data_IF_486662149033
#
_entry.id   IF_486662149033
#
_cell.length_a   1.000
_cell.length_b   1.000
_cell.length_c   1.000
_cell.angle_alpha   90.00
_cell.angle_beta   90.00
_cell.angle_gamma   90.00
#
_symmetry.space_group_name_H-M   'P 1'
#
loop_
_entity.id
_entity.type
_entity.pdbx_description
1 polymer ?
#
# COMPACT_ATOMS: atom_id res chain seq x y z
N UNK A 1 -44.46 -18.04 27.56
CA UNK A 1 -43.23 -16.68 27.20
C UNK A 1 -42.04 -17.81 26.75
N UNK A 2 -42.19 -17.77 25.22
CA UNK A 2 -42.47 -16.99 24.73
C UNK A 2 -41.41 -16.04 23.94
N UNK A 3 -41.06 -16.28 22.62
CA UNK A 3 -40.47 -15.50 21.55
C UNK A 3 -38.61 -16.20 21.61
N UNK A 4 -37.91 -16.01 20.54
CA UNK A 4 -38.48 -16.35 19.15
C UNK A 4 -37.00 -16.95 18.28
N UNK A 5 -37.16 -17.58 17.94
CA UNK A 5 -36.50 -18.17 16.74
C UNK A 5 -36.74 -17.76 15.06
N UNK A 6 -36.11 -16.50 15.17
CA UNK A 6 -36.48 -15.54 13.74
C UNK A 6 -35.47 -16.18 12.55
N UNK A 7 -36.38 -17.50 11.72
CA UNK A 7 -35.68 -17.79 10.66
C UNK A 7 -36.82 -17.19 9.81
N UNK A 8 -35.73 -16.48 8.87
CA UNK A 8 -36.26 -16.10 7.82
C UNK A 8 -37.01 -16.67 6.52
N UNK A 9 -38.30 -16.64 6.27
CA UNK A 9 -38.68 -17.55 4.76
C UNK A 9 -38.76 -16.15 4.03
N UNK A 10 -38.27 -16.68 2.59
CA UNK A 10 -38.75 -15.82 2.01
C UNK A 10 -37.86 -16.17 0.29
N UNK A 11 -38.42 -17.34 -0.07
CA UNK A 11 -39.05 -16.99 -1.29
C UNK A 11 -38.73 -15.89 -2.50
N UNK A 12 -37.97 -16.50 -2.78
CA UNK A 12 -37.20 -15.35 -4.12
C UNK A 12 -36.56 -15.80 -5.27
N UNK A 13 -36.21 -17.03 -4.98
CA UNK A 13 -35.45 -17.92 -5.94
C UNK A 13 -36.36 -18.52 -7.42
N UNK A 14 -37.14 -18.48 -7.22
CA UNK A 14 -38.23 -19.30 -8.48
C UNK A 14 -38.78 -18.05 -9.71
N UNK A 15 -38.86 -16.96 -8.91
CA UNK A 15 -39.26 -16.17 -9.95
C UNK A 15 -38.44 -15.45 -11.09
N UNK A 16 -36.97 -15.87 -10.79
CA UNK A 16 -36.40 -15.44 -11.76
C UNK A 16 -35.79 -16.54 -12.77
N UNK A 17 -36.18 -17.15 -12.30
CA UNK A 17 -36.04 -18.35 -13.53
C UNK A 17 -37.26 -18.41 -14.73
N UNK A 18 -38.37 -18.24 -14.26
CA UNK A 18 -39.27 -17.77 -14.93
C UNK A 18 -39.43 -17.09 -16.60
N UNK A 19 -38.61 -15.87 -16.00
CA UNK A 19 -38.39 -14.48 -16.71
C UNK A 19 -37.34 -14.97 -17.67
N UNK A 20 -36.53 -16.00 -18.22
CA UNK A 20 -35.72 -15.71 -18.51
C UNK A 20 -36.19 -17.02 -20.14
N UNK A 21 -37.24 -17.74 -19.95
CA UNK A 21 -37.42 -18.54 -21.02
C UNK A 21 -38.42 -17.61 -21.81
N UNK A 22 -38.78 -16.57 -21.18
CA UNK A 22 -40.08 -16.02 -22.20
C UNK A 22 -39.09 -14.49 -23.16
N UNK A 23 -37.92 -14.73 -23.41
CA UNK A 23 -37.17 -13.83 -24.38
C UNK A 23 -36.52 -14.90 -25.82
N UNK A 24 -37.08 -16.07 -26.05
CA UNK A 24 -36.93 -16.75 -27.10
C UNK A 24 -38.12 -16.97 -28.00
N UNK A 25 -38.62 -15.86 -28.23
CA UNK A 25 -39.82 -15.60 -29.18
C UNK A 25 -40.04 -13.95 -29.31
N UNK A 26 -38.87 -13.31 -30.18
CA UNK A 26 -39.57 -12.35 -30.85
C UNK A 26 -37.86 -12.03 -31.92
N UNK A 27 -38.20 -12.44 -32.74
CA UNK A 27 -36.83 -11.95 -33.61
C UNK A 27 -37.54 -10.72 -34.06
N UNK A 28 -36.41 -9.53 -34.42
CA UNK A 28 -36.95 -8.38 -35.43
C UNK A 28 -36.44 -7.10 -35.03
N UNK A 29 -35.35 -6.76 -35.75
CA UNK A 29 -34.70 -5.76 -36.20
C UNK A 29 -33.77 -4.81 -35.19
N UNK A 30 -32.83 -4.35 -35.15
CA UNK A 30 -32.28 -3.21 -35.16
C UNK A 30 -31.85 -2.52 -33.49
N UNK A 31 -32.11 -3.15 -32.51
CA UNK A 31 -32.19 -3.33 -31.18
C UNK A 31 -31.17 -4.20 -30.44
N UNK A 32 -30.25 -4.76 -31.23
CA UNK A 32 -29.72 -6.08 -30.28
C UNK A 32 -28.13 -5.88 -29.54
N UNK A 33 -27.43 -4.89 -30.33
CA UNK A 33 -26.12 -4.26 -30.11
C UNK A 33 -25.97 -3.46 -28.32
N UNK A 34 -26.93 -2.76 -27.79
CA UNK A 34 -26.60 -2.17 -26.98
C UNK A 34 -27.27 -2.95 -25.95
N UNK A 35 -28.15 -4.03 -26.07
CA UNK A 35 -28.58 -5.04 -25.45
C UNK A 35 -27.74 -6.03 -24.36
N UNK A 36 -26.87 -6.12 -25.79
CA UNK A 36 -25.89 -6.92 -25.79
C UNK A 36 -24.55 -6.59 -24.69
N UNK A 37 -24.35 -5.20 -25.54
CA UNK A 37 -23.33 -4.65 -24.77
C UNK A 37 -23.82 -4.23 -22.86
N UNK A 38 -24.82 -4.39 -22.40
CA UNK A 38 -25.64 -3.61 -21.32
C UNK A 38 -25.25 -5.11 -20.55
N UNK A 39 -25.90 -6.40 -21.34
CA UNK A 39 -25.69 -7.54 -20.66
C UNK A 39 -24.45 -8.30 -20.02
N UNK A 40 -23.31 -7.57 -21.13
CA UNK A 40 -21.66 -8.13 -20.91
C UNK A 40 -21.57 -6.98 -19.68
N UNK A 41 -22.04 -5.85 -19.94
CA UNK A 41 -21.74 -4.98 -18.62
C UNK A 41 -22.03 -5.26 -17.12
N UNK A 42 -23.33 -6.32 -17.41
CA UNK A 42 -23.74 -6.30 -16.40
C UNK A 42 -23.19 -7.57 -15.24
N UNK A 43 -22.40 -8.27 -16.58
CA UNK A 43 -22.10 -9.79 -16.55
C UNK A 43 -20.57 -9.32 -15.59
N UNK A 44 -20.00 -8.16 -16.15
CA UNK A 44 -18.51 -7.82 -15.52
C UNK A 44 -18.55 -7.41 -14.25
N UNK A 45 -19.46 -6.40 -14.22
CA UNK A 45 -19.92 -5.55 -12.61
C UNK A 45 -20.06 -6.92 -11.57
N UNK A 46 -21.26 -7.66 -12.43
CA UNK A 46 -21.63 -8.59 -11.22
C UNK A 46 -19.96 -9.23 -11.03
N UNK A 47 -19.16 -10.01 -12.09
CA UNK A 47 -17.80 -10.55 -11.66
C UNK A 47 -16.99 -9.90 -10.85
N UNK A 48 -16.65 -8.59 -10.95
CA UNK A 48 -16.41 -7.52 -10.35
C UNK A 48 -16.85 -7.63 -8.65
N UNK A 49 -17.94 -7.66 -8.36
CA UNK A 49 -18.73 -7.79 -6.92
C UNK A 49 -18.39 -8.99 -6.93
N UNK A 50 -18.63 -10.59 -7.07
CA UNK A 50 -18.11 -11.44 -6.65
C UNK A 50 -16.96 -11.63 -6.54
N UNK A 51 -15.96 -11.29 -7.31
CA UNK A 51 -14.76 -11.14 -6.99
C UNK A 51 -14.09 -9.93 -5.54
N UNK A 52 -14.55 -8.88 -5.58
CA UNK A 52 -14.60 -8.41 -4.46
C UNK A 52 -15.25 -8.50 -3.17
N UNK A 53 -16.31 -10.07 -3.03
CA UNK A 53 -16.83 -10.01 -2.02
C UNK A 53 -16.45 -12.17 -1.74
N UNK A 54 -16.09 -12.63 -2.33
CA UNK A 54 -15.45 -13.68 -2.12
C UNK A 54 -13.29 -13.45 -1.62
N UNK A 55 -12.97 -11.85 -2.65
CA UNK A 55 -12.15 -11.58 -1.87
C UNK A 55 -12.38 -10.69 0.02
N UNK A 56 -13.40 -10.33 0.20
CA UNK A 56 -13.58 -9.50 1.16
C UNK A 56 -13.96 -10.83 2.40
N UNK A 57 -14.57 -11.71 2.49
CA UNK A 57 -14.75 -13.22 3.09
C UNK A 57 -12.62 -13.85 3.10
N UNK A 58 -12.11 -13.99 2.43
CA UNK A 58 -11.30 -14.47 2.36
C UNK A 58 -9.64 -13.19 3.51
N UNK A 59 -10.28 -12.29 2.90
CA UNK A 59 -9.52 -10.97 3.85
C UNK A 59 -9.91 -10.58 5.36
N UNK A 60 -11.20 -11.43 5.62
CA UNK A 60 -11.92 -11.43 6.87
C UNK A 60 -11.26 -12.71 7.63
N UNK A 61 -10.79 -13.74 6.92
CA UNK A 61 -10.31 -14.74 7.50
C UNK A 61 -8.78 -14.85 7.64
N UNK A 62 -8.19 -13.90 7.03
CA UNK A 62 -6.96 -13.54 6.71
C UNK A 62 -6.42 -12.64 7.83
N UNK A 63 -7.31 -11.68 7.98
CA UNK A 63 -7.65 -10.84 8.96
C UNK A 63 -7.63 -11.30 10.80
N UNK A 64 -8.65 -12.03 10.69
CA UNK A 64 -8.88 -13.03 12.09
C UNK A 64 -7.49 -13.96 12.59
N UNK A 65 -6.50 -14.34 11.92
CA UNK A 65 -5.11 -15.24 11.66
C UNK A 65 -4.23 -14.04 12.24
N UNK A 66 -4.21 -12.95 11.06
CA UNK A 66 -2.81 -11.87 11.67
C UNK A 66 -3.17 -11.00 13.17
N UNK A 67 -4.31 -10.84 13.50
CA UNK A 67 -5.59 -10.39 14.05
C UNK A 67 -4.34 -11.10 15.51
N UNK A 68 -4.38 -12.63 15.92
CA UNK A 68 -3.85 -13.06 16.80
C UNK A 68 -2.34 -12.85 16.98
N UNK A 69 -1.67 -12.45 16.03
CA UNK A 69 -0.40 -12.67 15.90
C UNK A 69 0.72 -11.32 16.54
N UNK A 70 -0.65 -10.38 16.46
CA UNK A 70 0.20 -8.60 17.30
C UNK A 70 -0.59 -8.45 18.23
N UNK A 71 0.21 -8.42 19.43
CA UNK A 71 0.05 -8.09 20.86
C UNK A 71 -0.10 -6.69 20.88
N UNK A 72 -1.45 -5.85 20.84
CA UNK A 72 -1.80 -4.79 20.76
C UNK A 72 -0.81 -4.05 22.18
N UNK A 73 -0.89 -4.95 23.56
CA UNK A 73 -0.79 -4.33 24.24
C UNK A 73 0.80 -5.59 25.29
N UNK A 74 2.15 -5.35 24.81
CA UNK A 74 3.26 -5.66 25.41
C UNK A 74 3.02 -5.60 26.64
N UNK A 75 3.09 -6.44 27.51
CA UNK A 75 3.26 -5.87 29.41
C UNK A 75 4.72 -5.56 29.73
N UNK A 76 5.85 -5.06 28.47
CA UNK A 76 7.28 -4.98 28.53
C UNK A 76 7.23 -3.31 29.44
N UNK A 77 8.01 -2.91 30.18
CA UNK A 77 8.28 -1.90 30.85
C UNK A 77 8.61 -0.79 29.73
N UNK A 78 8.03 0.01 29.19
CA UNK A 78 8.44 1.12 28.48
C UNK A 78 9.95 1.80 29.12
N UNK A 79 10.88 1.47 27.98
CA UNK A 79 11.95 2.42 28.72
C UNK A 79 12.04 4.25 27.90
N UNK A 80 12.49 4.57 28.85
CA UNK A 80 12.71 6.38 28.32
C UNK A 80 13.08 6.50 26.98
N UNK A 81 12.24 7.44 26.12
CA UNK A 81 12.66 7.20 24.78
C UNK A 81 14.34 8.23 24.66
N UNK A 82 15.15 7.71 23.45
CA UNK A 82 16.54 7.74 23.53
C UNK A 82 16.71 9.13 23.38
N UNK A 83 17.49 10.00 22.83
CA UNK A 83 17.43 10.98 22.91
C UNK A 83 17.90 11.27 20.54
N UNK A 84 17.19 11.90 20.30
CA UNK A 84 17.33 11.89 18.51
C UNK A 84 16.37 11.45 17.88
N UNK A 85 15.41 12.03 17.00
CA UNK A 85 14.44 11.43 15.89
C UNK A 85 14.87 9.98 15.39
N UNK A 86 16.00 9.50 14.91
CA UNK A 86 15.92 8.48 14.34
C UNK A 86 16.27 7.21 15.24
N UNK A 87 16.60 7.33 16.69
CA UNK A 87 16.75 6.79 17.90
C UNK A 87 15.21 6.52 18.33
N UNK A 88 14.47 7.48 18.16
CA UNK A 88 13.36 7.31 18.55
C UNK A 88 12.38 6.79 17.80
N UNK A 89 12.54 6.79 16.67
CA UNK A 89 11.76 5.95 15.56
C UNK A 89 11.96 4.69 15.37
N UNK A 90 13.30 4.28 16.15
CA UNK A 90 13.94 2.65 15.93
C UNK A 90 13.36 2.07 17.55
N UNK A 91 13.25 2.96 18.60
CA UNK A 91 12.25 2.57 19.67
C UNK A 91 10.66 2.67 19.21
N UNK A 92 9.80 3.14 19.24
CA UNK A 92 8.81 2.90 17.99
C UNK A 92 8.65 2.02 17.33
N UNK A 93 9.47 1.31 16.81
CA UNK A 93 9.69 0.09 16.38
C UNK A 93 9.39 -1.03 17.04
N UNK A 94 10.15 -1.28 18.17
CA UNK A 94 10.09 -1.95 19.23
C UNK A 94 9.22 -2.89 19.50
N UNK A 95 8.74 -4.44 19.07
CA UNK A 95 8.13 -4.99 19.22
C UNK A 95 6.93 -5.04 17.75
N UNK A 96 7.05 -4.31 16.88
CA UNK A 96 6.83 -4.06 15.12
C UNK A 96 7.43 -4.46 14.51
N UNK A 97 9.29 -4.90 14.69
CA UNK A 97 9.98 -4.97 13.66
C UNK A 97 10.05 -6.15 12.91
N UNK A 98 9.34 -7.34 12.97
CA UNK A 98 9.30 -8.47 12.03
C UNK A 98 8.14 -8.24 11.31
N UNK A 99 7.23 -7.35 11.18
CA UNK A 99 6.01 -6.44 10.38
C UNK A 99 6.82 -5.73 9.76
N UNK A 100 7.35 -4.46 10.29
CA UNK A 100 7.89 -3.77 9.43
C UNK A 100 8.86 -4.73 8.65
N UNK A 101 9.65 -5.65 8.68
CA UNK A 101 10.66 -6.05 8.02
C UNK A 101 10.00 -6.66 6.64
N UNK A 102 8.97 -7.95 6.82
CA UNK A 102 7.72 -8.00 5.94
C UNK A 102 7.45 -6.94 5.38
N UNK A 103 6.83 -6.18 5.70
CA UNK A 103 5.93 -5.21 5.12
C UNK A 103 7.52 -4.26 3.77
N UNK A 104 8.38 -4.01 4.53
CA UNK A 104 9.63 -3.72 3.65
C UNK A 104 9.99 -4.60 2.37
N UNK A 105 9.98 -6.01 3.20
CA UNK A 105 10.28 -7.15 1.63
C UNK A 105 9.06 -6.95 0.93
N UNK A 106 8.52 -6.91 1.05
CA UNK A 106 7.25 -6.93 -0.08
C UNK A 106 6.93 -5.81 -0.96
N UNK A 107 7.53 -4.52 0.04
CA UNK A 107 7.51 -3.11 -0.66
C UNK A 107 8.68 -3.18 -1.69
N UNK A 108 10.07 -4.00 -1.21
CA UNK A 108 11.06 -3.90 -2.16
C UNK A 108 10.46 -4.80 -3.36
N UNK A 109 9.62 -6.33 -2.99
CA UNK A 109 9.18 -6.85 -4.10
C UNK A 109 8.18 -6.47 -4.89
N UNK A 110 8.05 -5.32 -4.71
CA UNK A 110 7.12 -4.45 -5.96
C UNK A 110 7.85 -3.91 -6.36
N UNK A 111 8.62 -2.97 -5.99
CA UNK A 111 9.93 -1.96 -6.92
C UNK A 111 10.91 -3.07 -7.83
N UNK A 112 11.10 -4.43 -6.98
CA UNK A 112 11.89 -5.40 -8.05
C UNK A 112 10.81 -5.80 -9.43
N UNK A 113 9.78 -5.92 -8.93
CA UNK A 113 8.58 -6.53 -9.94
C UNK A 113 8.64 -5.57 -10.89
N UNK A 114 8.25 -4.25 -10.67
CA UNK A 114 8.12 -2.72 -11.65
C UNK A 114 9.34 -2.78 -12.18
N UNK A 115 10.71 -2.94 -11.65
CA UNK A 115 11.85 -2.98 -12.50
C UNK A 115 11.68 -3.43 -13.48
N UNK A 116 11.33 -5.02 -13.37
CA UNK A 116 11.62 -6.13 -14.28
C UNK A 116 10.62 -5.66 -15.57
N UNK A 117 9.22 -5.36 -15.32
CA UNK A 117 8.54 -5.00 -16.24
C UNK A 117 8.86 -3.95 -17.22
N UNK A 118 10.01 -3.23 -16.89
CA UNK A 118 10.75 -1.79 -17.91
C UNK A 118 11.19 -2.51 -18.96
N UNK A 119 12.15 -3.85 -18.47
CA UNK A 119 12.92 -5.12 -19.18
C UNK A 119 11.91 -5.67 -19.96
N UNK A 120 10.79 -6.12 -19.67
CA UNK A 120 9.73 -6.95 -20.08
C UNK A 120 9.14 -6.19 -21.59
N UNK A 121 8.77 -4.75 -20.95
CA UNK A 121 7.80 -3.82 -22.01
C UNK A 121 9.46 -3.62 -23.10
N UNK A 122 10.47 -3.44 -23.57
CA UNK A 122 11.70 -3.35 -24.14
C UNK A 122 11.27 -4.77 -24.91
N UNK A 123 11.60 -6.19 -24.56
CA UNK A 123 11.16 -6.95 -25.50
C UNK A 123 9.73 -7.14 -26.29
N UNK A 124 9.39 -6.78 -25.24
CA UNK A 124 7.65 -7.02 -26.18
C UNK A 124 7.88 -5.77 -27.34
N UNK A 125 8.22 -4.75 -27.77
CA UNK A 125 8.21 -3.89 -28.20
C UNK A 125 9.68 -3.75 -29.68
N UNK A 126 10.21 -4.84 -29.24
CA UNK A 126 11.38 -5.47 -29.86
C UNK A 126 10.64 -6.22 -30.68
N UNK A 127 9.64 -7.32 -29.96
CA UNK A 127 8.53 -8.48 -30.54
C UNK A 127 7.83 -7.71 -32.10
N UNK A 128 7.08 -6.57 -31.45
CA UNK A 128 6.43 -5.66 -32.07
C UNK A 128 6.93 -5.51 -33.61
N UNK A 129 8.04 -5.19 -33.51
CA UNK A 129 9.01 -4.47 -34.56
C UNK A 129 9.35 -5.50 -35.76
N UNK A 130 9.46 -6.42 -34.79
CA UNK A 130 10.04 -7.66 -35.87
C UNK A 130 8.77 -8.46 -36.55
N UNK A 131 7.48 -8.58 -35.78
CA UNK A 131 6.10 -8.81 -36.35
C UNK A 131 5.72 -7.75 -37.75
N UNK A 132 5.62 -6.45 -37.08
CA UNK A 132 6.03 -6.02 -38.61
C UNK A 132 6.49 -5.73 -39.98
N UNK A 133 7.97 -6.77 -39.91
CA UNK A 133 8.69 -6.86 -40.98
C UNK A 133 8.45 -8.17 -41.52
N UNK A 134 7.17 -9.09 -41.10
CA UNK A 134 6.53 -10.14 -41.83
C UNK A 134 6.99 -11.54 -40.94
N UNK A 135 7.11 -11.37 -39.88
CA UNK A 135 6.70 -13.09 -39.63
C UNK A 135 6.03 -13.95 -39.00
N UNK A 136 5.82 -14.95 -39.10
CA UNK A 136 4.78 -16.18 -38.49
C UNK A 136 3.86 -15.63 -37.09
N UNK A 137 2.88 -14.54 -37.57
CA UNK A 137 1.80 -14.06 -36.65
C UNK A 137 0.94 -14.87 -35.53
N UNK A 138 0.10 -15.76 -36.10
CA UNK A 138 -1.02 -16.30 -35.63
C UNK A 138 -0.44 -16.94 -34.30
N UNK A 139 0.37 -18.13 -34.38
CA UNK A 139 0.40 -19.06 -32.84
C UNK A 139 1.36 -18.14 -32.02
N UNK A 140 2.21 -17.03 -32.57
CA UNK A 140 2.96 -16.38 -31.40
C UNK A 140 2.16 -15.05 -30.67
N UNK A 141 1.02 -14.63 -31.44
CA UNK A 141 0.41 -13.64 -30.54
C UNK A 141 -0.64 -14.30 -29.60
N UNK A 142 -1.05 -15.72 -29.39
CA UNK A 142 -1.70 -16.16 -28.55
C UNK A 142 -1.09 -16.17 -27.34
N UNK A 143 0.37 -16.79 -27.32
CA UNK A 143 1.08 -17.32 -26.30
C UNK A 143 1.55 -15.57 -25.83
N UNK A 144 1.72 -14.59 -26.53
CA UNK A 144 2.21 -13.56 -25.71
C UNK A 144 0.95 -12.77 -25.46
N UNK A 145 -0.01 -12.48 -25.68
CA UNK A 145 -1.51 -11.76 -25.40
C UNK A 145 -1.43 -12.47 -24.38
N UNK A 146 -1.67 -14.43 -23.88
CA UNK A 146 -1.21 -14.70 -22.45
C UNK A 146 -0.36 -14.81 -21.28
N UNK A 147 0.76 -14.00 -21.60
CA UNK A 147 2.07 -13.68 -21.22
C UNK A 147 1.66 -12.55 -20.61
N UNK A 148 1.49 -11.27 -20.96
CA UNK A 148 0.96 -9.98 -20.88
C UNK A 148 -0.25 -10.40 -20.20
N UNK A 149 -1.23 -10.46 -20.08
CA UNK A 149 -2.47 -10.93 -19.03
C UNK A 149 -1.59 -11.33 -17.89
N UNK A 150 -0.99 -12.50 -18.12
CA UNK A 150 -0.52 -13.07 -16.78
C UNK A 150 0.22 -12.08 -15.62
N UNK A 151 1.40 -11.10 -16.38
CA UNK A 151 1.85 -10.47 -15.67
C UNK A 151 0.95 -9.31 -15.42
N UNK A 152 0.48 -8.57 -16.07
CA UNK A 152 -0.39 -7.71 -15.43
C UNK A 152 -1.37 -7.96 -14.27
N UNK A 153 -2.10 -9.30 -14.78
CA UNK A 153 -2.38 -10.04 -12.96
C UNK A 153 -1.72 -10.10 -12.37
N UNK A 154 -0.52 -10.34 -12.11
CA UNK A 154 0.18 -10.63 -10.98
C UNK A 154 0.42 -9.21 -10.29
N UNK A 155 1.18 -7.85 -10.96
CA UNK A 155 0.93 -7.07 -11.12
C UNK A 155 0.18 -6.20 -9.72
N UNK A 156 -0.69 -6.68 -10.68
CA UNK A 156 -2.13 -6.13 -9.22
C UNK A 156 -2.24 -6.76 -7.98
N UNK A 157 -2.45 -8.43 -8.14
CA UNK A 157 -2.33 -9.37 -7.14
C UNK A 157 -0.82 -8.62 -5.83
N UNK A 158 0.04 -8.70 -6.66
CA UNK A 158 1.73 -8.09 -5.81
C UNK A 158 0.81 -6.87 -5.23
N UNK A 159 0.82 -5.77 -5.83
CA UNK A 159 0.39 -4.38 -5.21
C UNK A 159 -0.89 -4.10 -4.28
N UNK A 160 -1.93 -5.44 -4.70
CA UNK A 160 -3.33 -5.72 -3.83
C UNK A 160 -2.68 -6.28 -2.37
N UNK A 161 -1.83 -6.97 -2.41
CA UNK A 161 -1.25 -7.47 -0.99
C UNK A 161 -0.53 -7.14 -0.34
N UNK A 162 0.35 -5.99 -1.26
CA UNK A 162 1.10 -4.89 -0.17
C UNK A 162 0.25 -3.97 0.71
N UNK A 163 -0.40 -3.53 -0.61
CA UNK A 163 -1.42 -2.71 0.13
C UNK A 163 -2.28 -2.85 1.05
N UNK A 164 -2.94 -4.14 1.42
CA UNK A 164 -3.69 -4.65 2.19
C UNK A 164 -2.54 -4.62 3.55
N UNK A 165 -1.80 -5.12 3.58
CA UNK A 165 -0.82 -5.78 4.43
C UNK A 165 -0.58 -4.31 5.02
N UNK A 166 -0.14 -3.52 4.61
CA UNK A 166 0.19 -2.19 5.40
C UNK A 166 -1.11 -1.15 5.42
N UNK A 167 -2.43 -1.58 5.07
CA UNK A 167 -3.01 -0.81 5.57
C UNK A 167 -4.49 -1.48 6.94
N UNK A 168 -4.23 -2.32 6.84
CA UNK A 168 -5.22 -3.57 7.66
C UNK A 168 -4.13 -4.00 9.04
N UNK A 169 -3.01 -4.21 8.93
CA UNK A 169 -2.40 -4.63 9.80
C UNK A 169 -1.51 -3.46 10.37
N UNK A 170 -0.61 -2.84 9.52
CA UNK A 170 0.32 -1.86 10.15
C UNK A 170 -0.71 -0.57 10.29
N UNK A 171 -1.27 0.07 9.57
CA UNK A 171 -1.96 1.51 9.72
C UNK A 171 -2.48 1.90 10.78
N UNK A 172 -3.51 0.69 11.29
CA UNK A 172 -4.29 0.94 12.79
C UNK A 172 -3.56 0.62 13.86
N UNK A 173 -2.88 -1.00 14.06
CA UNK A 173 -2.39 -1.19 15.23
C UNK A 173 -0.85 -0.66 15.66
N UNK A 174 0.17 -0.02 14.59
CA UNK A 174 1.30 1.07 15.30
C UNK A 174 0.45 2.13 16.02
N UNK A 175 0.02 3.24 15.00
CA UNK A 175 -0.58 4.33 15.78
C UNK A 175 -1.77 3.92 17.16
N UNK A 176 -2.40 2.91 16.90
CA UNK A 176 -3.18 2.42 18.66
C UNK A 176 -2.07 2.13 20.04
N UNK A 177 -1.01 1.44 19.13
CA UNK A 177 0.24 0.71 20.40
C UNK A 177 0.73 2.15 20.58
N UNK A 178 1.28 3.22 19.86
CA UNK A 178 2.03 4.07 20.38
C UNK A 178 1.51 5.15 21.11
N UNK A 179 -0.03 5.27 20.69
CA UNK A 179 -0.50 6.42 22.08
C UNK A 179 -0.65 5.43 23.05
N UNK A 180 -1.06 4.14 22.90
CA UNK A 180 -0.99 3.43 24.51
C UNK A 180 0.79 3.53 25.41
N UNK A 181 1.49 3.44 24.43
CA UNK A 181 2.99 3.83 25.23
C UNK A 181 2.97 5.31 25.89
N UNK A 182 3.04 6.52 24.47
CA UNK A 182 2.71 7.44 25.03
C UNK A 182 2.06 7.91 26.61
N UNK A 183 0.67 7.22 26.85
CA UNK A 183 -0.05 7.64 27.47
C UNK A 183 0.61 7.11 28.95
N UNK A 184 1.30 5.83 28.92
CA UNK A 184 1.84 5.19 29.83
C UNK A 184 3.18 5.93 30.77
N UNK A 185 4.08 6.47 29.47
CA UNK A 185 5.02 7.61 29.49
C UNK A 185 4.69 8.73 30.30
N UNK A 186 3.61 9.45 29.93
CA UNK A 186 2.68 10.21 30.26
C UNK A 186 2.53 10.40 31.81
N UNK A 187 1.51 9.14 32.41
CA UNK A 187 1.81 9.05 33.69
C UNK A 187 2.82 8.43 34.61
N UNK A 188 4.25 8.52 33.99
CA UNK A 188 5.44 8.39 35.04
C UNK A 188 5.97 9.90 35.00
N UNK A 189 5.31 10.57 34.65
CA UNK A 189 6.13 12.26 34.71
C UNK A 189 5.96 12.82 35.80
N UNK A 190 6.40 13.86 36.37
CA UNK A 190 6.58 14.70 37.43
C UNK A 190 5.42 15.80 37.29
N UNK A 191 5.21 15.92 38.89
CA UNK A 191 4.19 17.07 38.72
C UNK A 191 4.14 18.49 38.37
N UNK A 192 5.81 18.69 38.47
CA UNK A 192 6.56 20.44 38.04
C UNK A 192 6.09 20.31 36.53
N UNK A 193 6.34 19.13 35.46
CA UNK A 193 5.80 19.11 34.55
C UNK A 193 4.62 19.17 33.75
N UNK A 194 3.29 18.74 34.73
CA UNK A 194 2.20 19.63 34.52
C UNK A 194 2.17 20.80 34.72
N UNK A 195 2.79 21.78 35.40
CA UNK A 195 2.60 23.11 35.80
C UNK A 195 3.29 23.78 35.15
N UNK A 196 4.54 23.47 34.45
CA UNK A 196 4.71 24.04 33.75
C UNK A 196 4.48 24.07 32.11
N UNK A 197 3.80 22.82 32.04
CA UNK A 197 2.90 22.84 30.14
C UNK A 197 1.69 22.49 30.39
N UNK A 198 0.52 23.07 30.13
CA UNK A 198 -0.83 22.90 30.45
C UNK A 198 -1.21 21.57 29.78
N UNK A 199 -1.79 20.45 30.18
CA UNK A 199 -1.92 19.20 30.39
C UNK A 199 -2.96 19.14 29.07
N UNK A 200 -3.60 20.18 28.10
CA UNK A 200 -4.47 19.84 26.93
C UNK A 200 -3.48 19.89 25.55
N UNK A 201 -2.04 20.73 25.90
CA UNK A 201 -1.11 21.14 24.76
C UNK A 201 -0.73 19.52 24.75
N UNK A 202 -0.02 18.89 26.07
CA UNK A 202 0.76 17.81 25.97
C UNK A 202 0.03 16.82 25.50
N UNK A 203 -1.47 16.66 25.81
CA UNK A 203 -2.29 15.55 24.84
C UNK A 203 -2.54 15.89 23.64
N UNK A 204 -2.70 17.04 23.19
CA UNK A 204 -2.68 16.86 21.57
C UNK A 204 -1.39 16.48 21.74
N UNK A 205 -0.45 17.14 21.82
CA UNK A 205 1.10 16.75 21.07
C UNK A 205 1.02 15.14 21.47
N UNK A 206 0.60 14.27 21.76
CA UNK A 206 1.27 12.71 21.95
C UNK A 206 -0.07 12.27 21.15
N UNK A 207 -1.16 12.62 20.81
CA UNK A 207 -2.02 12.50 20.20
C UNK A 207 -1.56 12.56 18.40
N UNK A 208 -1.00 13.49 18.14
CA UNK A 208 -0.46 13.94 16.48
C UNK A 208 1.00 12.94 17.00
N UNK A 209 1.77 13.02 17.70
CA UNK A 209 2.86 12.27 17.53
C UNK A 209 3.09 11.08 17.14
N UNK A 210 2.03 10.67 17.46
CA UNK A 210 1.52 9.04 17.60
C UNK A 210 1.43 8.97 15.81
N UNK A 211 0.73 9.78 15.20
CA UNK A 211 0.16 9.62 13.82
C UNK A 211 1.58 9.95 13.25
N UNK A 212 2.51 11.06 13.37
CA UNK A 212 3.34 11.58 12.27
C UNK A 212 4.28 10.53 12.77
N UNK A 213 4.54 9.98 13.81
CA UNK A 213 5.56 8.62 13.73
C UNK A 213 5.60 7.49 12.83
N UNK A 214 4.10 7.08 12.43
CA UNK A 214 3.74 6.17 11.85
C UNK A 214 3.62 6.78 10.19
N UNK A 215 3.41 7.67 9.56
CA UNK A 215 3.18 8.54 8.62
C UNK A 215 5.19 7.96 7.94
N UNK A 216 6.03 8.65 8.86
CA UNK A 216 7.00 8.78 8.95
C UNK A 216 7.94 7.21 8.42
N UNK A 217 7.64 6.38 9.62
CA UNK A 217 7.80 5.21 9.22
C UNK A 217 7.57 4.59 7.81
N UNK A 218 6.27 4.82 7.50
CA UNK A 218 5.35 4.24 6.54
C UNK A 218 6.34 4.73 5.15
N UNK A 219 6.82 6.32 5.37
CA UNK A 219 7.15 6.65 4.36
C UNK A 219 8.73 6.21 3.98
N UNK A 220 9.65 5.99 5.03
CA UNK A 220 10.65 5.17 4.86
C UNK A 220 10.51 3.63 4.81
N UNK A 221 9.91 2.86 4.80
CA UNK A 221 9.90 1.77 4.62
C UNK A 221 9.21 1.42 3.01
N UNK A 222 8.45 2.29 2.61
CA UNK A 222 7.93 2.44 1.39
C UNK A 222 8.66 2.54 0.29
N UNK A 223 9.04 4.00 0.56
CA UNK A 223 9.45 5.33 -0.51
C UNK A 223 10.94 4.84 -0.84
N UNK A 224 11.64 4.37 0.58
CA UNK A 224 13.73 4.44 0.33
C UNK A 224 13.49 3.29 0.09
N UNK A 225 13.41 1.77 -0.18
CA UNK A 225 13.44 0.83 -0.92
C UNK A 225 12.85 1.16 -2.58
N UNK A 226 12.00 1.69 -2.99
CA UNK A 226 11.27 1.82 -4.08
C UNK A 226 12.78 2.78 -5.01
N UNK A 227 12.98 3.74 -4.57
CA UNK A 227 13.85 4.76 -4.67
C UNK A 227 15.02 3.92 -5.07
N UNK A 228 15.76 3.36 -4.40
CA UNK A 228 17.22 2.09 -4.53
C UNK A 228 16.83 1.78 -5.64
N UNK A 229 15.93 0.79 -5.53
CA UNK A 229 15.79 -0.24 -6.93
C UNK A 229 15.70 0.64 -8.41
N UNK A 230 14.83 2.24 -7.64
CA UNK A 230 14.82 2.69 -9.47
C UNK A 230 16.11 3.40 -9.94
N UNK A 231 17.26 3.63 -8.82
CA UNK A 231 18.52 3.98 -9.20
C UNK A 231 19.34 3.11 -9.90
N UNK A 232 18.94 1.90 -8.77
CA UNK A 232 20.13 0.69 -9.44
C UNK A 232 19.31 0.12 -10.81
N UNK A 233 18.23 0.54 -11.34
CA UNK A 233 17.63 -0.15 -12.53
C UNK A 233 18.07 1.13 -13.68
N UNK A 234 17.98 2.04 -13.14
CA UNK A 234 18.12 2.97 -14.68
C UNK A 234 20.40 2.82 -14.98
N UNK A 235 20.96 2.81 -13.75
CA UNK A 235 22.17 2.58 -13.56
C UNK A 235 22.56 1.39 -14.63
N UNK A 236 21.78 0.17 -14.17
CA UNK A 236 21.78 -1.21 -15.11
C UNK A 236 21.48 -1.17 -16.23
N UNK A 237 20.43 -0.38 -16.47
CA UNK A 237 19.91 -0.03 -17.69
C UNK A 237 21.42 1.27 -18.57
N UNK A 238 21.67 1.88 -18.45
CA UNK A 238 22.35 2.61 -18.78
C UNK A 238 23.98 1.52 -19.06
N UNK A 239 24.49 1.03 -18.20
CA UNK A 239 25.44 0.45 -18.07
C UNK A 239 25.59 -0.54 -19.13
N UNK A 240 23.83 -0.84 -19.97
CA UNK A 240 23.97 -1.89 -20.83
C UNK A 240 24.08 -1.15 -21.93
N UNK A 241 24.64 -0.26 -22.30
CA UNK A 241 24.30 0.47 -23.65
C UNK A 241 26.03 1.01 -23.86
N UNK A 242 26.95 2.08 -22.67
CA UNK A 242 27.98 2.34 -22.49
C UNK A 242 28.54 2.63 -21.46
N UNK A 243 29.82 2.24 -20.79
CA UNK A 243 30.15 2.19 -19.54
C UNK A 243 29.95 4.44 -19.14
N UNK A 244 30.75 4.99 -20.34
CA UNK A 244 30.64 6.13 -20.81
C UNK A 244 29.07 7.41 -20.38
N UNK A 245 28.38 6.01 -20.66
CA UNK A 245 27.37 6.86 -20.28
C UNK A 245 26.13 6.87 -19.14
N UNK A 246 27.24 6.02 -17.95
CA UNK A 246 26.76 5.88 -16.99
C UNK A 246 27.15 7.10 -15.90
N UNK A 247 28.26 7.52 -16.27
CA UNK A 247 28.77 8.87 -15.60
C UNK A 247 28.38 9.99 -15.56
N UNK A 248 27.07 10.80 -16.44
CA UNK A 248 26.76 11.44 -15.73
C UNK A 248 24.95 11.19 -14.90
N UNK A 249 24.82 9.95 -14.66
CA UNK A 249 23.78 9.84 -13.88
C UNK A 249 24.35 9.04 -12.06
N UNK A 250 25.63 9.02 -12.16
CA UNK A 250 25.97 9.02 -11.35
C UNK A 250 26.70 10.01 -10.47
N UNK A 251 27.14 10.69 -11.43
CA UNK A 251 27.64 12.26 -10.91
C UNK A 251 26.34 13.10 -10.36
N UNK A 252 24.90 12.91 -11.57
CA UNK A 252 23.57 13.73 -10.71
C UNK A 252 23.46 12.73 -9.46
N UNK A 253 23.43 11.77 -9.30
CA UNK A 253 22.83 10.93 -7.95
C UNK A 253 23.80 11.48 -6.82
N UNK A 254 25.47 11.69 -7.19
CA UNK A 254 25.73 12.11 -5.78
C UNK A 254 25.63 13.48 -5.58
N UNK A 255 25.19 14.60 -6.78
CA UNK A 255 24.90 15.85 -6.25
C UNK A 255 23.64 15.90 -5.78
N UNK A 256 22.75 14.93 -6.08
CA UNK A 256 21.36 15.19 -5.67
C UNK A 256 21.23 14.55 -4.16
N UNK A 257 21.91 13.30 -3.99
CA UNK A 257 22.55 13.30 -2.30
C UNK A 257 22.87 14.36 -1.42
N UNK A 258 23.62 15.07 -2.18
CA UNK A 258 24.59 16.19 -1.36
C UNK A 258 23.76 17.44 -1.54
N UNK A 259 22.78 18.01 -2.03
CA UNK A 259 21.72 18.86 -2.19
C UNK A 259 20.51 18.21 -1.16
N UNK A 260 20.53 16.99 -0.97
CA UNK A 260 19.11 16.48 0.10
C UNK A 260 20.17 16.71 1.15
N UNK A 261 21.44 16.09 1.69
CA UNK A 261 21.46 16.20 3.18
C UNK A 261 21.96 17.77 3.23
N UNK A 262 22.17 18.35 2.76
CA UNK A 262 21.64 19.95 3.16
C UNK A 262 20.89 20.77 3.17
N UNK A 263 19.61 20.40 2.18
CA UNK A 263 18.43 21.32 2.10
C UNK A 263 17.64 20.66 3.64
N UNK A 264 17.58 19.11 3.56
CA UNK A 264 17.07 18.21 4.33
C UNK A 264 17.04 18.88 6.23
N UNK A 265 17.79 19.19 6.31
CA UNK A 265 18.81 19.41 7.88
C UNK A 265 17.81 20.66 8.08
N UNK A 266 18.18 21.51 7.33
CA UNK A 266 17.82 23.01 7.16
C UNK A 266 16.28 23.05 7.04
N UNK A 267 15.19 22.62 6.43
CA UNK A 267 14.39 22.61 6.42
C UNK A 267 13.60 21.93 7.69
N UNK A 268 14.04 21.60 8.56
CA UNK A 268 13.59 20.88 9.96
C UNK A 268 13.85 21.55 10.64
N UNK A 269 14.63 22.55 10.90
CA UNK A 269 15.10 23.68 11.84
C UNK A 269 13.95 24.67 11.89
N UNK A 270 13.86 25.38 10.75
CA UNK A 270 13.07 26.39 10.70
C UNK A 270 12.05 26.11 10.69
N UNK A 271 11.39 24.67 9.79
CA UNK A 271 10.25 24.00 10.64
C UNK A 271 9.82 24.12 12.35
N UNK A 272 10.87 23.98 12.97
CA UNK A 272 10.50 23.86 14.45
C UNK A 272 10.60 25.31 14.72
N UNK A 273 11.44 26.35 14.59
CA UNK A 273 11.23 27.54 15.22
C UNK A 273 10.04 28.10 14.84
N UNK A 274 9.35 27.95 13.65
CA UNK A 274 7.85 28.35 12.70
C UNK A 274 6.98 27.68 13.88
N UNK A 275 7.08 26.45 14.20
CA UNK A 275 6.57 25.51 15.38
C UNK A 275 5.82 26.10 16.88
N UNK A 276 7.32 26.34 17.00
CA UNK A 276 7.39 26.89 18.89
C UNK A 276 6.74 28.59 18.57
N UNK A 277 7.30 29.59 17.22
CA UNK A 277 6.56 30.81 17.01
C UNK A 277 5.02 30.33 17.18
N UNK A 278 4.22 29.62 16.45
CA UNK A 278 2.65 29.39 16.48
C UNK A 278 2.43 28.99 17.78
N UNK A 279 2.82 28.60 18.58
CA UNK A 279 2.42 27.88 20.13
C UNK A 279 2.67 28.64 21.08
N UNK A 280 3.62 30.33 20.99
CA UNK A 280 4.19 31.16 21.62
C UNK A 280 2.61 32.16 21.70
N UNK A 281 2.17 32.16 20.09
CA UNK A 281 1.27 33.39 20.07
C UNK A 281 -0.42 32.77 20.38
N UNK A 282 -0.31 31.87 21.17
CA UNK A 282 -1.94 31.06 21.21
C UNK A 282 -1.57 30.30 22.46
#
# INVERSE_FOLDING_TARGET
MDHGRRVLPFSGLSEHQGRVSRCRAHNHHGKSSARLLNCALKTLKALFKCQNLHWFVLEITMLRAFEKWLDPFPPDEVPPPPEGLTRFLWACTRGARGYVLALALLSAGVSIYEAWLFSFLGQVVDLLSTWQAGGDAALQESRVLWSIGIILLTSIVLVALRTMVQHQVLAINLPLRLRWDFHRLMLRQSLSFFSDEFSGRVTTKVMQTALSVRDVLFTIIEIAPGIGVYFIAIIALAGGFDLKLMLPFIAWIVLFGLAMLYFVPRLGKVGQEQANARSSMT
#
